data_IF_303183568625
#
_entry.id   IF_303183568625
#
_cell.length_a   1.000
_cell.length_b   1.000
_cell.length_c   1.000
_cell.angle_alpha   90.00
_cell.angle_beta   90.00
_cell.angle_gamma   90.00
#
_symmetry.space_group_name_H-M   'P 1'
#
loop_
_entity.id
_entity.type
_entity.pdbx_description
1 polymer ?
#
# COMPACT_ATOMS: atom_id res chain seq x y z
N UNK A 1 -8.90 -18.93 -17.98
CA UNK A 1 -9.77 -17.39 -17.94
C UNK A 1 -9.14 -16.91 -17.19
N UNK A 2 -8.88 -15.39 -17.31
CA UNK A 2 -8.54 -14.07 -16.09
C UNK A 2 -9.78 -13.23 -16.53
N UNK A 3 -10.40 -13.59 -15.56
CA UNK A 3 -10.99 -12.64 -14.90
C UNK A 3 -10.74 -11.79 -13.51
N UNK A 4 -10.12 -10.24 -13.57
CA UNK A 4 -9.44 -10.28 -12.54
C UNK A 4 -10.37 -8.50 -12.83
N UNK A 5 -11.42 -8.03 -12.80
CA UNK A 5 -12.43 -6.78 -12.81
C UNK A 5 -13.59 -6.86 -12.67
N UNK A 6 -13.16 -6.86 -11.20
CA UNK A 6 -14.66 -6.70 -9.95
C UNK A 6 -14.97 -5.18 -9.99
N UNK A 7 -14.07 -4.25 -10.56
CA UNK A 7 -14.26 -2.75 -10.65
C UNK A 7 -15.28 -1.98 -12.08
N UNK A 8 -16.04 -1.61 -11.20
CA UNK A 8 -16.77 -1.07 -12.39
C UNK A 8 -16.34 0.48 -11.99
N UNK A 9 -16.09 1.40 -13.06
CA UNK A 9 -15.59 2.44 -13.16
C UNK A 9 -16.76 3.63 -13.89
N UNK A 10 -17.22 4.36 -12.77
CA UNK A 10 -18.25 5.44 -13.39
C UNK A 10 -17.20 6.75 -14.28
N UNK A 11 -18.44 7.98 -14.56
CA UNK A 11 -18.10 9.02 -15.55
C UNK A 11 -17.76 10.03 -14.42
N UNK A 12 -16.89 10.92 -14.17
CA UNK A 12 -16.55 11.94 -13.55
C UNK A 12 -17.14 13.50 -13.36
N UNK A 13 -18.17 13.29 -14.14
CA UNK A 13 -19.44 14.61 -14.72
C UNK A 13 -20.04 14.97 -13.53
N UNK A 14 -20.70 13.93 -12.45
CA UNK A 14 -21.25 14.43 -11.23
C UNK A 14 -20.15 15.30 -10.23
N UNK A 15 -19.08 15.33 -10.35
CA UNK A 15 -17.64 15.10 -9.34
C UNK A 15 -17.36 16.91 -9.30
N UNK A 16 -17.35 17.18 -10.77
CA UNK A 16 -16.41 18.29 -11.25
C UNK A 16 -17.45 19.12 -11.87
N UNK A 17 -17.44 19.90 -12.66
CA UNK A 17 -17.99 21.76 -13.26
C UNK A 17 -16.67 22.06 -14.12
N UNK A 18 -15.66 21.90 -14.10
CA UNK A 18 -14.50 22.44 -14.90
C UNK A 18 -14.05 21.47 -15.46
N UNK A 19 -13.11 21.83 -16.70
CA UNK A 19 -11.98 21.02 -17.19
C UNK A 19 -12.38 20.51 -18.55
N UNK A 20 -12.00 19.67 -19.47
CA UNK A 20 -12.16 19.21 -20.53
C UNK A 20 -12.09 17.40 -20.83
N UNK A 21 -12.91 17.01 -21.43
CA UNK A 21 -13.02 15.53 -21.53
C UNK A 21 -11.91 15.03 -22.74
N UNK A 22 -11.17 14.39 -22.81
CA UNK A 22 -10.20 13.95 -23.98
C UNK A 22 -10.40 12.77 -23.81
N UNK A 23 -10.36 11.86 -25.22
CA UNK A 23 -9.94 10.43 -25.46
C UNK A 23 -8.53 10.59 -26.01
N UNK A 24 -7.81 9.10 -25.56
CA UNK A 24 -5.96 8.54 -26.03
C UNK A 24 -6.87 7.89 -26.66
N UNK A 25 -6.07 7.95 -28.24
CA UNK A 25 -6.69 7.10 -29.13
C UNK A 25 -5.07 6.09 -29.15
N UNK A 26 -4.01 6.00 -28.03
CA UNK A 26 -3.31 5.44 -27.53
C UNK A 26 -3.38 3.58 -28.20
N UNK A 27 -2.60 3.04 -28.18
CA UNK A 27 -2.66 1.46 -27.97
C UNK A 27 -2.35 1.31 -26.61
N UNK A 28 -0.81 2.42 -26.26
CA UNK A 28 0.16 1.72 -25.03
C UNK A 28 -0.59 2.02 -23.72
N UNK A 29 -1.74 2.29 -23.42
CA UNK A 29 -2.47 2.00 -22.23
C UNK A 29 -3.00 0.58 -22.43
N UNK A 30 -3.07 -0.59 -21.05
CA UNK A 30 -3.54 -1.19 -21.05
C UNK A 30 -5.11 -1.20 -20.24
N UNK A 31 -5.02 0.02 -19.46
CA UNK A 31 -5.91 0.18 -18.64
C UNK A 31 -7.09 1.18 -19.18
N UNK A 32 -8.24 0.74 -19.57
CA UNK A 32 -9.56 1.07 -19.94
C UNK A 32 -9.92 2.50 -19.37
N UNK A 33 -9.49 2.59 -18.20
CA UNK A 33 -10.29 3.95 -17.46
C UNK A 33 -9.25 4.97 -17.63
N UNK A 34 -8.01 4.36 -18.14
CA UNK A 34 -6.73 5.37 -18.51
C UNK A 34 -6.65 6.21 -20.04
N UNK A 35 -7.79 5.62 -20.49
CA UNK A 35 -8.11 5.96 -22.25
C UNK A 35 -8.75 7.29 -22.15
N UNK A 36 -9.22 7.78 -20.88
CA UNK A 36 -10.39 9.51 -21.09
C UNK A 36 -9.54 9.79 -19.91
N UNK A 37 -9.26 11.33 -20.53
CA UNK A 37 -8.81 11.90 -19.26
C UNK A 37 -9.38 13.30 -19.29
N UNK A 38 -9.54 13.99 -18.00
CA UNK A 38 -9.92 15.18 -18.04
C UNK A 38 -8.73 16.20 -17.97
N UNK A 39 -8.56 17.18 -18.63
CA UNK A 39 -7.59 18.43 -18.76
C UNK A 39 -7.79 19.63 -18.49
N UNK A 40 -7.28 20.46 -17.70
CA UNK A 40 -7.34 21.96 -17.16
C UNK A 40 -6.58 22.53 -18.10
N UNK A 41 -7.18 23.17 -18.68
CA UNK A 41 -6.33 24.69 -19.96
C UNK A 41 -6.67 25.79 -19.31
N UNK A 42 -7.72 25.80 -18.15
CA UNK A 42 -8.06 27.31 -17.86
C UNK A 42 -8.13 26.84 -16.46
N UNK A 43 -8.28 28.28 -15.65
CA UNK A 43 -8.37 28.22 -13.65
C UNK A 43 -7.08 27.65 -13.29
N UNK A 44 -6.48 28.45 -12.35
CA UNK A 44 -5.46 27.95 -11.38
C UNK A 44 -5.98 27.34 -10.15
N UNK A 45 -7.11 27.01 -9.81
CA UNK A 45 -7.36 25.28 -9.18
C UNK A 45 -8.62 24.90 -9.52
N UNK A 46 -8.83 23.71 -9.86
CA UNK A 46 -10.24 22.95 -10.33
C UNK A 46 -10.13 21.73 -9.41
N UNK A 47 -11.43 21.87 -8.51
CA UNK A 47 -11.64 21.04 -7.21
C UNK A 47 -13.07 19.98 -7.75
N UNK A 48 -12.99 18.69 -7.38
CA UNK A 48 -13.97 17.48 -7.47
C UNK A 48 -14.51 17.65 -6.13
N UNK A 49 -15.96 17.85 -5.90
CA UNK A 49 -16.55 18.02 -4.86
C UNK A 49 -17.40 16.01 -4.87
N UNK A 50 -15.72 15.33 -3.78
CA UNK A 50 -16.51 13.99 -3.62
C UNK A 50 -17.59 13.59 -2.67
N UNK A 51 -18.87 12.66 -2.53
CA UNK A 51 -19.70 12.84 -1.97
C UNK A 51 -18.67 11.81 -0.64
N UNK A 52 -18.22 12.44 0.13
CA UNK A 52 -17.57 12.01 1.49
C UNK A 52 -18.49 12.32 2.55
N UNK A 53 -18.89 11.24 3.18
CA UNK A 53 -19.23 11.06 4.69
C UNK A 53 -18.54 11.37 5.79
N UNK A 54 -18.43 12.54 6.48
CA UNK A 54 -18.30 13.02 7.90
C UNK A 54 -17.56 11.61 8.48
N UNK A 55 -16.82 11.70 9.03
CA UNK A 55 -16.15 10.27 10.59
C UNK A 55 -16.10 9.19 9.42
N UNK A 56 -16.14 8.99 7.54
CA UNK A 56 -15.85 7.71 7.32
C UNK A 56 -14.46 7.97 6.62
N UNK A 57 -13.83 6.65 6.84
CA UNK A 57 -12.07 6.65 6.20
C UNK A 57 -12.21 6.41 4.74
N UNK A 58 -11.63 6.62 3.75
CA UNK A 58 -11.53 6.75 2.32
C UNK A 58 -9.82 6.63 2.03
N UNK A 59 -10.31 5.31 1.10
CA UNK A 59 -8.67 5.20 0.45
C UNK A 59 -9.18 5.89 -0.81
N UNK A 60 -7.91 7.05 -1.27
CA UNK A 60 -8.51 7.95 -2.11
C UNK A 60 -6.89 7.74 -3.15
N UNK A 61 -7.57 7.13 -4.57
CA UNK A 61 -6.62 7.03 -5.28
C UNK A 61 -6.70 8.35 -6.56
N UNK A 62 -5.82 9.26 -7.23
CA UNK A 62 -5.64 9.81 -8.34
C UNK A 62 -4.53 9.15 -9.22
N UNK A 63 -5.19 8.86 -10.55
CA UNK A 63 -4.40 8.28 -11.77
C UNK A 63 -4.06 9.66 -12.67
N UNK A 64 -3.17 9.45 -13.31
CA UNK A 64 -2.13 10.12 -14.20
C UNK A 64 -1.54 9.65 -15.28
N UNK A 65 -2.72 10.30 -16.38
CA UNK A 65 -1.46 9.54 -17.53
C UNK A 65 -2.05 10.72 -18.54
N UNK A 66 -1.00 11.26 -19.46
CA UNK A 66 -0.97 12.14 -20.30
C UNK A 66 -1.19 11.43 -22.02
N UNK A 67 -0.58 10.85 -22.17
CA UNK A 67 -1.38 10.34 -23.78
C UNK A 67 -0.66 10.91 -24.70
N UNK A 68 -0.69 11.96 -24.35
CA UNK A 68 0.00 13.09 -25.61
C UNK A 68 -1.38 13.71 -26.55
N UNK A 69 -2.15 13.65 -25.49
CA UNK A 69 -4.00 13.75 -26.10
C UNK A 69 -4.09 15.12 -26.99
N UNK A 70 -2.77 16.05 -26.78
CA UNK A 70 -2.88 17.15 -27.49
C UNK A 70 -1.85 17.47 -28.45
N UNK A 71 -1.04 16.09 -28.72
CA UNK A 71 0.04 16.25 -30.06
C UNK A 71 1.16 17.25 -29.18
N UNK A 72 1.17 18.18 -27.94
CA UNK A 72 2.56 18.86 -27.82
C UNK A 72 3.79 18.34 -27.20
N UNK A 73 3.75 17.44 -27.02
CA UNK A 73 4.60 16.30 -26.16
C UNK A 73 5.44 16.83 -24.74
N UNK A 74 4.34 17.42 -24.10
CA UNK A 74 4.75 18.07 -23.20
C UNK A 74 3.77 17.88 -22.16
N UNK A 75 4.06 17.11 -21.04
CA UNK A 75 3.20 16.71 -20.01
C UNK A 75 3.12 18.49 -19.45
N UNK A 76 1.70 17.95 -18.55
CA UNK A 76 1.47 19.48 -17.80
C UNK A 76 1.74 19.19 -16.26
N UNK A 77 2.86 20.27 -15.53
CA UNK A 77 2.97 20.36 -14.25
C UNK A 77 1.60 20.55 -13.30
N UNK A 78 0.87 19.97 -12.41
CA UNK A 78 0.29 20.49 -10.91
C UNK A 78 0.83 19.95 -9.60
N UNK A 79 0.13 20.97 -8.66
CA UNK A 79 -0.40 20.11 -7.50
C UNK A 79 -1.45 19.76 -7.41
N UNK A 80 -1.49 18.13 -6.39
CA UNK A 80 -3.12 17.85 -6.22
C UNK A 80 -2.93 18.27 -4.88
N UNK A 81 -4.56 18.61 -4.28
CA UNK A 81 -4.53 18.71 -3.04
C UNK A 81 -5.72 17.98 -2.66
N UNK A 82 -5.59 17.94 -1.66
CA UNK A 82 -6.28 17.13 -0.76
C UNK A 82 -7.31 17.90 0.28
N UNK A 83 -8.57 18.10 0.47
CA UNK A 83 -9.03 18.92 1.31
C UNK A 83 -9.63 17.99 2.55
N UNK A 84 -9.17 17.98 3.83
CA UNK A 84 -10.22 16.59 4.50
C UNK A 84 -9.56 17.03 5.89
N UNK A 85 -10.62 16.92 6.73
CA UNK A 85 -10.34 16.85 8.66
C UNK A 85 -10.63 15.75 8.85
N UNK A 86 -9.49 14.54 8.98
CA UNK A 86 -9.93 13.04 8.90
C UNK A 86 -9.85 12.91 10.93
N UNK A 87 -10.94 12.32 11.40
CA UNK A 87 -10.46 11.58 12.41
C UNK A 87 -10.74 10.17 12.31
N UNK A 88 -9.73 9.35 13.09
CA UNK A 88 -9.40 7.84 12.67
C UNK A 88 -8.91 7.19 13.91
N UNK A 89 -9.45 5.88 13.82
CA UNK A 89 -9.37 4.75 15.23
C UNK A 89 -8.52 3.23 14.30
N UNK A 90 -7.88 4.07 13.28
CA UNK A 90 -7.12 2.97 12.21
C UNK A 90 -5.78 3.84 11.86
N UNK A 91 -4.84 3.14 12.21
CA UNK A 91 -3.80 3.54 12.39
C UNK A 91 -3.83 3.99 14.19
N UNK A 92 -4.26 3.52 15.32
CA UNK A 92 -4.17 3.85 16.50
C UNK A 92 -3.50 4.86 16.52
N UNK A 93 -2.24 4.76 16.71
CA UNK A 93 -1.15 5.80 17.30
C UNK A 93 -1.62 7.08 16.60
N UNK A 94 -1.94 7.22 15.40
CA UNK A 94 -2.21 8.32 14.66
C UNK A 94 -2.74 9.64 15.41
N UNK A 95 -2.30 10.96 15.14
CA UNK A 95 -2.83 12.09 15.87
C UNK A 95 -3.96 12.33 14.71
N UNK A 96 -5.15 13.13 15.23
CA UNK A 96 -6.46 13.03 14.74
C UNK A 96 -5.98 14.36 13.65
N UNK A 97 -6.90 14.28 12.66
CA UNK A 97 -6.43 14.97 11.09
C UNK A 97 -5.03 14.88 10.21
N UNK A 98 -4.79 13.75 10.55
CA UNK A 98 -3.66 13.45 9.65
C UNK A 98 -3.68 12.59 8.61
N UNK A 99 -3.52 12.98 7.30
CA UNK A 99 -3.64 12.61 6.63
C UNK A 99 -2.27 11.67 5.79
N UNK A 100 -2.25 10.02 5.47
CA UNK A 100 -1.45 9.21 4.93
C UNK A 100 -0.80 9.35 3.43
N UNK A 101 0.39 9.48 3.41
CA UNK A 101 0.90 9.10 1.71
C UNK A 101 1.41 8.12 1.67
N UNK A 102 0.73 6.90 1.42
CA UNK A 102 0.96 5.97 0.83
C UNK A 102 2.95 5.76 0.33
N UNK A 103 3.78 5.43 0.73
CA UNK A 103 4.88 5.52 0.11
C UNK A 103 5.44 3.94 -0.36
N UNK A 104 5.39 2.80 0.49
CA UNK A 104 5.65 1.38 -0.22
C UNK A 104 4.31 0.63 0.71
N UNK A 105 4.01 -0.69 0.16
CA UNK A 105 3.50 -1.49 0.15
C UNK A 105 3.92 -3.08 -0.62
N UNK A 106 4.55 -3.59 0.21
CA UNK A 106 5.53 -4.88 -0.07
C UNK A 106 4.54 -6.08 0.46
N UNK A 107 4.22 -7.52 -0.67
CA UNK A 107 4.56 -8.67 -0.18
C UNK A 107 5.50 -9.40 -0.30
N UNK A 108 6.22 -9.67 1.16
CA UNK A 108 7.83 -10.31 0.94
C UNK A 108 7.58 -11.83 0.69
N UNK A 109 8.56 -12.56 -0.06
CA UNK A 109 8.03 -14.04 -0.41
C UNK A 109 6.92 -14.04 -1.59
N UNK A 110 6.69 -13.26 -2.22
CA UNK A 110 5.92 -13.48 -3.28
C UNK A 110 6.67 -13.31 -4.50
N UNK A 111 6.77 -13.43 -5.45
CA UNK A 111 7.49 -13.88 -6.92
C UNK A 111 6.53 -12.68 -7.67
N UNK A 112 7.07 -11.97 -8.50
CA UNK A 112 6.20 -11.54 -10.31
C UNK A 112 4.94 -12.59 -10.55
N UNK A 113 5.06 -13.73 -10.59
CA UNK A 113 3.73 -14.29 -11.22
C UNK A 113 2.34 -14.05 -9.93
N UNK A 114 3.05 -13.36 -8.63
CA UNK A 114 1.67 -12.84 -8.24
C UNK A 114 1.22 -12.15 -8.45
N UNK A 115 -0.01 -11.69 -8.53
CA UNK A 115 -0.68 -10.58 -8.60
C UNK A 115 -0.27 -9.48 -7.93
N UNK A 116 -0.51 -8.13 -8.32
CA UNK A 116 -0.28 -7.43 -7.95
C UNK A 116 -1.49 -6.52 -6.92
N UNK A 117 -2.68 -6.94 -7.25
CA UNK A 117 -4.58 -6.51 -7.49
C UNK A 117 -4.79 -8.24 -7.58
N UNK A 118 -5.67 -8.43 -6.15
CA UNK A 118 -6.71 -9.29 -5.94
C UNK A 118 -8.12 -9.34 -6.46
N UNK A 119 -9.13 -10.31 -6.36
CA UNK A 119 -9.98 -10.33 -6.70
C UNK A 119 -10.81 -9.77 -5.35
N UNK A 120 -11.98 -8.84 -5.49
CA UNK A 120 -12.71 -8.14 -4.25
C UNK A 120 -12.79 -9.23 -3.10
N UNK A 121 -13.47 -10.22 -3.85
CA UNK A 121 -13.67 -11.25 -2.60
C UNK A 121 -12.24 -11.65 -1.44
N UNK A 122 -10.82 -11.27 -2.10
CA UNK A 122 -9.97 -11.40 -1.91
C UNK A 122 -9.10 -10.44 -1.31
N UNK A 123 -9.43 -9.36 -1.35
CA UNK A 123 -8.92 -7.77 -1.06
C UNK A 123 -10.54 -6.71 -1.48
N UNK A 124 -10.67 -6.87 -0.65
CA UNK A 124 -12.19 -5.98 -0.21
C UNK A 124 -11.73 -4.68 -1.06
N UNK A 125 -10.56 -3.92 0.00
CA UNK A 125 -10.07 -2.56 0.03
C UNK A 125 -9.20 -2.81 -1.38
N UNK A 126 -9.01 -3.55 -2.29
CA UNK A 126 -8.36 -3.50 -3.80
C UNK A 126 -7.01 -3.03 -3.43
N UNK A 127 -6.11 -3.38 -2.50
CA UNK A 127 -4.87 -2.91 -1.94
C UNK A 127 -3.92 -3.46 -2.86
N UNK A 128 -2.87 -2.81 -3.36
CA UNK A 128 -1.93 -3.19 -4.65
C UNK A 128 -0.74 -3.26 -3.41
N UNK A 129 -0.51 -4.32 -4.11
CA UNK A 129 0.92 -5.30 -3.09
C UNK A 129 2.07 -5.22 -4.19
N UNK A 130 2.92 -4.82 -3.87
CA UNK A 130 4.31 -5.07 -5.10
C UNK A 130 5.05 -6.38 -4.32
N UNK A 131 4.71 -7.71 -5.39
CA UNK A 131 5.47 -8.96 -4.90
C UNK A 131 7.08 -8.74 -4.67
N UNK A 132 7.58 -9.37 -3.63
CA UNK A 132 8.90 -9.10 -3.62
C UNK A 132 9.69 -10.31 -2.97
N UNK A 133 10.86 -10.52 -3.71
CA UNK A 133 11.42 -11.88 -3.04
C UNK A 133 12.77 -11.47 -2.31
N UNK A 134 13.11 -12.00 -1.76
CA UNK A 134 14.61 -11.34 -0.35
C UNK A 134 15.28 -12.50 -0.62
N UNK A 135 16.41 -12.89 -1.57
CA UNK A 135 16.95 -14.28 -1.31
C UNK A 135 18.01 -14.81 -0.49
N UNK A 136 18.20 -13.78 0.53
CA UNK A 136 18.82 -14.22 1.92
C UNK A 136 18.01 -14.59 2.59
N UNK A 137 16.88 -14.84 2.74
CA UNK A 137 15.88 -15.72 3.40
C UNK A 137 15.13 -16.45 2.44
N UNK A 138 14.56 -17.85 3.35
CA UNK A 138 13.51 -18.69 3.09
C UNK A 138 12.54 -18.33 2.77
N UNK A 139 12.05 -18.09 1.45
CA UNK A 139 10.07 -17.79 0.99
C UNK A 139 9.62 -18.66 1.75
N UNK A 140 8.59 -18.49 2.59
CA UNK A 140 7.27 -19.60 2.74
C UNK A 140 6.20 -19.00 1.26
N UNK A 141 6.00 -20.04 0.88
CA UNK A 141 4.98 -19.86 -0.41
C UNK A 141 3.64 -20.76 -0.02
N UNK A 142 2.83 -20.49 -0.69
CA UNK A 142 1.76 -21.84 -0.10
C UNK A 142 2.04 -23.47 -1.46
N UNK A 143 1.68 -24.36 -1.05
CA UNK A 143 1.76 -25.68 -1.58
C UNK A 143 0.82 -25.69 -2.99
N UNK A 144 1.86 -25.72 -3.74
CA UNK A 144 0.85 -25.82 -5.57
C UNK A 144 1.38 -24.16 -6.15
N UNK A 145 1.91 -23.10 -5.12
CA UNK A 145 1.86 -22.01 -5.68
C UNK A 145 0.40 -21.17 -5.90
N UNK A 146 -0.65 -21.73 -4.96
CA UNK A 146 -2.01 -21.44 -4.57
C UNK A 146 -2.09 -20.77 -3.50
N UNK A 147 -2.37 -19.05 -3.67
CA UNK A 147 -2.81 -18.75 -2.27
C UNK A 147 -4.35 -19.43 -2.29
N UNK A 148 -4.64 -18.97 -0.75
CA UNK A 148 -5.48 -18.84 -0.40
C UNK A 148 -6.64 -17.86 -0.60
N UNK A 149 -8.11 -18.49 -1.22
CA UNK A 149 -9.10 -17.48 -1.23
C UNK A 149 -9.96 -16.69 0.23
N UNK A 150 -9.70 -15.94 0.27
CA UNK A 150 -10.15 -15.64 1.76
C UNK A 150 -10.89 -14.10 1.85
N UNK A 151 -12.15 -14.11 2.67
CA UNK A 151 -12.84 -12.41 2.90
C UNK A 151 -11.58 -11.43 4.20
N UNK A 152 -11.04 -10.48 3.61
CA UNK A 152 -10.61 -10.07 4.63
C UNK A 152 -11.37 -9.85 6.01
N UNK A 153 -11.02 -10.74 7.00
CA UNK A 153 -11.88 -10.71 8.14
C UNK A 153 -11.54 -9.84 9.33
N UNK A 154 -10.38 -9.01 9.12
CA UNK A 154 -10.61 -7.45 10.31
C UNK A 154 -9.97 -6.01 9.53
N UNK A 155 -10.39 -5.06 10.38
CA UNK A 155 -10.08 -3.73 9.61
C UNK A 155 -8.23 -4.14 9.54
N UNK A 156 -7.47 -3.20 8.36
CA UNK A 156 -6.13 -3.36 8.15
C UNK A 156 -5.38 -4.48 8.26
N UNK A 157 -6.09 -5.61 8.29
CA UNK A 157 -5.18 -7.25 7.94
C UNK A 157 -5.24 -7.06 6.70
N UNK A 158 -4.30 -7.60 6.28
CA UNK A 158 -4.39 -8.18 4.75
C UNK A 158 -4.89 -9.79 5.19
N UNK A 159 -5.46 -9.92 3.43
CA UNK A 159 -6.42 -10.93 3.55
C UNK A 159 -5.13 -12.32 3.29
N UNK A 160 -5.56 -13.77 3.82
CA UNK A 160 -4.93 -14.73 3.32
C UNK A 160 -3.96 -14.59 1.78
N UNK A 161 -4.72 -14.20 0.86
CA UNK A 161 -4.08 -14.13 -0.45
C UNK A 161 -2.63 -13.35 -0.25
N UNK A 162 -2.51 -12.53 0.42
CA UNK A 162 -1.16 -11.88 1.05
C UNK A 162 -0.37 -12.41 1.89
N UNK A 163 -0.90 -13.18 3.12
CA UNK A 163 -0.63 -13.58 4.29
C UNK A 163 0.17 -15.01 4.16
N UNK A 164 -0.11 -15.42 2.81
CA UNK A 164 0.23 -16.44 2.64
C UNK A 164 1.90 -17.00 2.33
N UNK A 165 2.50 -15.96 1.96
CA UNK A 165 3.21 -15.12 1.37
C UNK A 165 4.25 -14.77 2.66
N UNK A 166 5.19 -15.53 2.49
CA UNK A 166 6.44 -14.47 3.67
C UNK A 166 7.90 -14.74 3.35
N UNK A 167 8.55 -14.29 4.40
CA UNK A 167 10.01 -14.44 4.22
C UNK A 167 10.16 -14.76 5.40
N UNK A 168 11.35 -15.68 6.02
CA UNK A 168 11.83 -16.74 7.14
C UNK A 168 13.48 -16.95 7.28
N UNK A 169 13.69 -15.94 8.49
CA UNK A 169 14.79 -16.24 8.69
C UNK A 169 15.81 -17.91 8.99
N UNK A 170 16.70 -18.30 8.30
CA UNK A 170 17.33 -19.13 8.26
C UNK A 170 17.04 -20.22 9.22
N UNK A 171 17.51 -19.85 10.55
CA UNK A 171 17.23 -20.10 11.98
C UNK A 171 17.00 -19.12 12.92
N UNK A 172 16.18 -19.66 13.94
CA UNK A 172 15.55 -18.74 15.24
C UNK A 172 16.91 -17.77 15.83
N UNK A 173 17.66 -17.52 16.01
CA UNK A 173 18.53 -16.82 16.17
C UNK A 173 19.16 -15.57 15.26
N UNK A 174 19.18 -16.12 13.97
CA UNK A 174 19.47 -14.76 13.08
C UNK A 174 17.98 -13.97 13.03
N UNK A 175 18.91 -12.55 12.42
CA UNK A 175 17.58 -11.23 11.88
C UNK A 175 17.26 -11.54 11.11
N UNK A 176 16.29 -10.60 10.51
CA UNK A 176 15.84 -10.19 9.41
C UNK A 176 16.24 -8.89 9.12
N UNK A 177 16.91 -8.12 8.20
CA UNK A 177 17.59 -7.08 7.57
C UNK A 177 16.29 -6.58 6.39
N UNK A 178 16.02 -5.59 6.47
CA UNK A 178 14.95 -4.93 5.12
C UNK A 178 15.49 -3.69 5.05
N UNK A 179 15.92 -3.11 4.04
CA UNK A 179 16.12 -1.88 3.16
C UNK A 179 14.79 -1.07 2.89
N UNK A 180 14.04 -0.48 3.29
CA UNK A 180 12.78 0.22 2.81
C UNK A 180 13.15 1.02 2.19
N UNK A 181 13.23 1.41 0.83
CA UNK A 181 13.27 2.81 0.42
C UNK A 181 12.52 3.52 0.12
N UNK A 182 12.38 4.96 0.39
CA UNK A 182 11.72 5.92 0.33
C UNK A 182 12.19 6.88 -0.98
N UNK A 183 10.99 7.53 -1.48
CA UNK A 183 11.34 8.59 -2.52
C UNK A 183 12.58 10.02 -1.77
N UNK A 184 13.04 10.06 -1.85
CA UNK A 184 14.28 11.36 -1.71
C UNK A 184 13.78 12.26 -0.74
N UNK A 185 14.10 12.43 0.38
CA UNK A 185 13.61 13.36 1.63
C UNK A 185 14.70 13.91 1.56
N UNK A 186 14.40 15.62 1.13
CA UNK A 186 15.45 16.39 1.38
C UNK A 186 15.37 16.96 2.73
N UNK A 187 13.98 16.69 3.92
CA UNK A 187 13.98 16.76 5.52
C UNK A 187 12.96 15.25 5.97
N UNK A 188 13.54 15.87 7.55
CA UNK A 188 12.78 14.78 8.35
C UNK A 188 11.33 14.35 7.99
N UNK A 189 10.64 13.23 8.03
CA UNK A 189 8.98 13.02 7.42
C UNK A 189 9.26 12.52 8.89
N UNK A 190 7.67 12.51 9.00
CA UNK A 190 7.16 11.35 10.13
C UNK A 190 6.36 10.34 9.06
N UNK A 191 7.36 8.70 9.71
CA UNK A 191 6.76 7.64 9.12
C UNK A 191 5.59 7.16 9.62
N UNK A 192 4.83 5.97 9.46
CA UNK A 192 4.13 5.03 9.79
C UNK A 192 4.63 3.70 9.48
N UNK A 193 5.07 2.58 10.28
CA UNK A 193 5.03 1.61 9.76
C UNK A 193 4.44 0.34 9.83
N UNK A 194 4.15 -0.38 9.32
CA UNK A 194 3.13 -1.36 9.59
C UNK A 194 3.80 -2.68 8.98
N UNK A 195 3.91 -3.63 9.66
CA UNK A 195 4.32 -4.75 9.75
C UNK A 195 3.18 -6.12 10.04
N UNK A 196 3.07 -6.75 8.84
CA UNK A 196 1.94 -8.04 9.20
C UNK A 196 2.83 -9.28 9.17
N UNK A 197 2.43 -9.81 10.62
CA UNK A 197 3.61 -11.03 10.63
C UNK A 197 2.46 -12.54 11.26
N UNK A 198 2.81 -13.42 10.62
CA UNK A 198 1.77 -14.28 10.98
C UNK A 198 2.81 -15.70 11.71
N UNK A 199 2.35 -15.80 13.25
CA UNK A 199 2.93 -17.48 13.56
C UNK A 199 2.25 -18.37 13.22
N UNK A 200 2.91 -19.63 12.44
CA UNK A 200 2.40 -20.91 12.39
C UNK A 200 2.79 -22.00 13.34
N UNK A 201 2.48 -21.94 14.79
CA UNK A 201 3.31 -22.94 15.42
C UNK A 201 2.10 -23.25 16.16
N UNK A 202 2.41 -24.45 17.01
CA UNK A 202 1.05 -25.35 17.90
C UNK A 202 1.72 -24.89 19.06
N UNK A 203 0.90 -23.78 19.50
CA UNK A 203 0.52 -23.73 21.62
C UNK A 203 1.86 -22.16 21.70
N UNK A 204 2.30 -22.14 20.92
CA UNK A 204 3.35 -20.95 21.46
C UNK A 204 3.38 -19.38 20.93
N UNK A 205 3.58 -18.63 21.55
CA UNK A 205 3.71 -16.87 21.33
C UNK A 205 5.36 -17.01 20.64
N UNK A 206 5.79 -15.99 20.03
CA UNK A 206 7.45 -15.44 20.09
C UNK A 206 7.27 -14.42 20.47
N UNK A 207 8.30 -13.42 20.97
CA UNK A 207 8.40 -12.15 21.01
C UNK A 207 9.17 -11.67 20.35
N UNK A 208 9.39 -10.48 19.74
CA UNK A 208 10.71 -10.03 19.10
C UNK A 208 10.35 -8.73 19.54
N UNK A 209 12.02 -8.07 18.67
CA UNK A 209 12.12 -7.00 18.82
C UNK A 209 12.18 -6.03 17.14
N UNK A 210 11.46 -4.73 16.92
CA UNK A 210 11.83 -4.08 15.74
C UNK A 210 12.55 -3.07 15.65
N UNK A 211 13.80 -2.82 15.17
CA UNK A 211 14.62 -2.02 14.95
C UNK A 211 14.35 -1.31 13.64
N UNK A 212 14.22 0.08 13.73
CA UNK A 212 14.73 1.16 12.49
C UNK A 212 15.61 1.68 12.68
N UNK A 213 16.49 1.85 11.65
CA UNK A 213 18.10 2.44 12.08
C UNK A 213 18.44 2.03 13.45
N UNK A 214 18.91 1.17 13.41
CA UNK A 214 19.66 0.63 14.78
C UNK A 214 19.11 1.07 16.04
N UNK A 215 17.93 1.78 15.96
CA UNK A 215 17.39 2.22 17.27
C UNK A 215 15.75 1.09 17.44
N UNK A 216 16.02 0.29 19.30
CA UNK A 216 14.53 -0.08 19.53
C UNK A 216 13.77 0.65 19.16
N UNK A 217 12.33 0.05 18.23
CA UNK A 217 11.23 1.11 18.41
C UNK A 217 9.96 0.17 18.77
N UNK A 218 10.13 -1.34 18.88
CA UNK A 218 8.76 -2.13 19.69
C UNK A 218 9.46 -3.45 19.92
N UNK A 219 9.28 -4.19 21.10
CA UNK A 219 9.26 -5.18 21.21
C UNK A 219 7.95 -5.50 21.90
N UNK A 220 7.16 -7.11 21.46
CA UNK A 220 5.78 -7.45 21.38
C UNK A 220 5.63 -8.71 21.12
N UNK A 221 4.93 -9.36 22.35
CA UNK A 221 4.66 -10.57 21.69
C UNK A 221 3.85 -10.98 20.51
N UNK A 222 4.02 -11.99 19.84
CA UNK A 222 2.99 -12.47 18.50
C UNK A 222 2.54 -14.08 18.98
N UNK A 223 1.20 -13.93 18.84
CA UNK A 223 0.41 -15.22 18.91
C UNK A 223 0.32 -15.74 17.91
N UNK A 224 0.06 -17.48 17.65
CA UNK A 224 -0.34 -18.00 16.84
C UNK A 224 -1.31 -17.25 16.18
N UNK A 225 -0.95 -17.25 14.45
CA UNK A 225 -1.81 -16.87 13.54
C UNK A 225 -1.18 -15.55 13.26
N UNK A 226 -2.01 -14.85 12.38
CA UNK A 226 -1.86 -13.23 11.83
C UNK A 226 -1.80 -11.92 12.95
N UNK A 227 -0.68 -11.38 13.12
CA UNK A 227 -0.69 -10.15 13.82
C UNK A 227 -0.48 -9.02 13.18
N UNK A 228 -0.87 -7.78 13.60
CA UNK A 228 -0.32 -6.73 12.90
C UNK A 228 0.57 -5.81 14.17
N UNK A 229 1.66 -5.34 13.88
CA UNK A 229 2.48 -4.33 14.25
C UNK A 229 2.73 -3.47 13.74
N UNK A 230 2.03 -1.96 14.37
CA UNK A 230 2.48 -0.75 13.87
C UNK A 230 3.24 0.23 15.08
N UNK A 231 4.37 0.92 14.26
CA UNK A 231 4.86 2.33 14.76
C UNK A 231 5.14 3.24 14.22
N UNK A 232 4.58 4.06 15.41
CA UNK A 232 4.73 5.66 15.14
C UNK A 232 5.06 6.43 16.24
N UNK A 233 5.36 7.55 16.00
CA UNK A 233 6.07 8.09 14.69
C UNK A 233 7.65 7.65 14.70
N UNK A 234 7.76 7.20 13.33
CA UNK A 234 9.21 6.99 13.34
C UNK A 234 10.01 8.16 12.42
N UNK A 235 10.20 8.56 12.63
CA UNK A 235 11.09 9.68 11.89
C UNK A 235 12.49 9.10 10.56
N UNK A 236 12.15 9.61 9.35
CA UNK A 236 12.99 8.71 8.08
C UNK A 236 13.49 10.28 7.33
N UNK A 237 14.75 10.41 7.33
CA UNK A 237 15.36 11.18 6.32
C UNK A 237 16.11 10.39 5.87
N UNK A 238 16.55 11.07 4.19
CA UNK A 238 16.66 10.47 3.04
C UNK A 238 15.97 9.66 2.55
N UNK A 239 16.24 8.80 1.42
CA UNK A 239 15.95 7.55 0.67
C UNK A 239 15.64 5.77 1.27
N UNK A 240 16.20 5.93 2.13
CA UNK A 240 16.15 4.24 2.83
C UNK A 240 15.95 4.45 4.35
N UNK A 241 15.18 3.63 4.77
CA UNK A 241 15.33 3.37 6.67
C UNK A 241 15.04 1.63 6.74
N UNK A 242 16.41 1.50 7.22
CA UNK A 242 16.63 0.21 8.01
C UNK A 242 16.27 -0.59 8.50
N UNK A 243 15.09 -1.45 8.48
CA UNK A 243 13.89 -2.61 9.35
C UNK A 243 15.00 -3.33 10.00
N UNK A 244 15.14 -3.87 11.18
CA UNK A 244 15.38 -5.24 12.15
C UNK A 244 15.10 -6.06 12.66
N UNK A 245 14.42 -7.05 12.14
CA UNK A 245 13.21 -7.97 12.83
C UNK A 245 14.25 -9.30 13.69
N UNK A 246 14.04 -9.07 15.01
CA UNK A 246 14.89 -10.20 15.75
C UNK A 246 14.05 -11.22 16.77
N UNK A 247 14.28 -12.06 17.10
CA UNK A 247 13.55 -13.24 18.08
C UNK A 247 14.32 -12.39 18.90
N UNK A 248 13.40 -12.41 20.40
CA UNK A 248 13.98 -12.30 21.86
C UNK A 248 13.40 -13.70 22.52
N UNK A 249 14.42 -13.94 23.17
CA UNK A 249 14.47 -14.90 24.50
C UNK A 249 13.75 -14.40 25.81
#
# INVERSE_FOLDING_TARGET
MKYVEDMTWDTDEEFIKSGVNNFINSTNTTLSQMRTLRSFPNGDKNCYNLPFVSRTKYLVRAGFYYGNYDNLLKPPTFVLEVDGKFNVTAYRLMPNRTALYLESRINYGANQSIPKHFSYYDDPYNWIWKPEEVPSYRSRTPAGGRYRRSWATVDNVPSWAVLDFAIEAHNASESIFLAILFREKSHTVSSYFVFYIALELFETTRKIAIYIDSQEKNVTEIPNGPSMVSIYPVNVTGGTANVTITSVD
#
